data_IF_631188911751
#
_entry.id   IF_631188911751
#
_cell.length_a   1.000
_cell.length_b   1.000
_cell.length_c   1.000
_cell.angle_alpha   90.00
_cell.angle_beta   90.00
_cell.angle_gamma   90.00
#
_symmetry.space_group_name_H-M   'P 1'
#
loop_
_entity.id
_entity.type
_entity.pdbx_description
1 polymer ?
#
# COMPACT_ATOMS: atom_id res chain seq x y z
N UNK A 1 -13.53 19.69 17.69
CA UNK A 1 -12.08 19.60 16.83
C UNK A 1 -12.23 18.07 17.32
N UNK A 2 -12.10 17.89 15.91
CA UNK A 2 -12.29 16.39 15.25
C UNK A 2 -11.12 15.80 15.53
N UNK A 3 -10.32 15.62 16.01
CA UNK A 3 -9.10 14.99 16.25
C UNK A 3 -9.66 13.31 15.73
N UNK A 4 -9.28 13.37 14.37
CA UNK A 4 -9.33 11.68 14.06
C UNK A 4 -7.68 11.87 13.92
N UNK A 5 -7.21 10.42 15.12
CA UNK A 5 -6.33 9.71 15.07
C UNK A 5 -6.04 9.39 13.19
N UNK A 6 -4.38 10.17 13.28
CA UNK A 6 -3.77 10.31 11.82
C UNK A 6 -3.75 9.01 10.78
N UNK A 7 -4.00 8.55 10.09
CA UNK A 7 -4.19 7.43 9.55
C UNK A 7 -2.92 6.71 9.24
N UNK A 8 -2.48 5.40 9.51
CA UNK A 8 -1.63 4.95 9.42
C UNK A 8 -1.50 4.04 8.00
N UNK A 9 -0.06 4.40 7.35
CA UNK A 9 -0.40 3.86 6.45
C UNK A 9 1.39 2.82 6.24
N UNK A 10 1.26 1.47 5.81
CA UNK A 10 2.32 0.87 5.39
C UNK A 10 2.47 0.96 3.87
N UNK A 11 3.70 1.29 3.85
CA UNK A 11 4.02 1.55 2.24
C UNK A 11 5.19 0.48 2.15
N UNK A 12 5.18 -0.36 1.04
CA UNK A 12 6.23 -1.35 0.44
C UNK A 12 7.00 -1.23 -0.93
N UNK A 13 8.11 -1.15 -1.48
CA UNK A 13 8.21 -0.13 -2.45
C UNK A 13 10.27 -0.55 -2.27
N UNK A 14 10.81 -1.28 -3.00
CA UNK A 14 12.02 -1.35 -3.33
C UNK A 14 12.66 -0.54 -4.00
N UNK A 15 12.35 0.01 -4.90
CA UNK A 15 12.94 1.29 -5.26
C UNK A 15 13.13 2.00 -4.39
N UNK A 16 14.27 2.66 -4.01
CA UNK A 16 14.94 3.51 -2.71
C UNK A 16 14.14 4.89 -3.09
N UNK A 17 14.03 5.69 -4.29
CA UNK A 17 14.16 6.75 -4.44
C UNK A 17 12.80 7.17 -4.49
N UNK A 18 11.76 5.95 -4.96
CA UNK A 18 10.46 6.20 -5.29
C UNK A 18 9.80 6.01 -3.98
N UNK A 19 10.17 5.01 -2.77
CA UNK A 19 10.21 4.76 -1.71
C UNK A 19 10.13 6.18 -1.06
N UNK A 20 11.07 6.76 -0.77
CA UNK A 20 11.44 8.26 -0.57
C UNK A 20 9.95 9.08 -0.97
N UNK A 21 10.28 9.33 -2.35
CA UNK A 21 8.72 10.83 -2.79
C UNK A 21 7.46 9.93 -2.22
N UNK A 22 6.59 8.66 -2.53
CA UNK A 22 5.78 8.41 -1.71
C UNK A 22 5.90 8.74 -0.39
N UNK A 23 6.67 8.31 0.81
CA UNK A 23 6.76 8.70 2.17
C UNK A 23 6.58 10.11 1.97
N UNK A 24 7.43 11.03 1.41
CA UNK A 24 7.12 12.52 1.78
C UNK A 24 6.06 13.09 1.49
N UNK A 25 5.24 12.35 -0.12
CA UNK A 25 4.04 13.26 -0.41
C UNK A 25 2.84 12.76 0.21
N UNK A 26 2.96 11.61 1.12
CA UNK A 26 1.62 10.96 2.11
C UNK A 26 1.67 11.89 3.25
N UNK A 27 3.26 11.84 3.99
CA UNK A 27 3.72 12.61 5.33
C UNK A 27 3.01 13.91 5.22
N UNK A 28 3.26 14.48 4.15
CA UNK A 28 3.16 16.15 3.44
C UNK A 28 1.80 16.31 3.66
N UNK A 29 0.82 15.15 3.07
CA UNK A 29 -0.95 15.06 3.00
C UNK A 29 -1.35 14.68 4.64
N UNK A 30 -0.58 14.60 5.60
CA UNK A 30 -0.73 14.51 6.89
C UNK A 30 -0.91 12.89 7.24
N UNK A 31 -0.69 12.22 6.44
CA UNK A 31 -0.65 10.32 6.94
C UNK A 31 0.72 10.25 8.02
N UNK A 32 0.66 9.14 8.72
CA UNK A 32 1.70 8.23 9.47
C UNK A 32 2.21 7.52 8.59
N UNK A 33 3.52 7.34 8.11
CA UNK A 33 3.67 6.18 7.13
C UNK A 33 4.81 5.53 7.06
N UNK A 34 4.58 4.28 7.96
CA UNK A 34 5.63 3.17 7.90
C UNK A 34 6.53 2.35 6.41
N UNK A 35 7.62 2.80 5.77
CA UNK A 35 7.67 2.16 4.77
C UNK A 35 8.98 0.93 4.79
N UNK A 36 8.84 -0.09 3.91
CA UNK A 36 9.40 -1.17 3.67
C UNK A 36 10.29 -1.32 2.48
N UNK A 37 11.24 -1.96 2.27
CA UNK A 37 12.13 -2.04 0.61
C UNK A 37 11.71 -3.83 0.62
N UNK A 38 10.75 -4.46 1.01
CA UNK A 38 10.68 -5.38 0.84
C UNK A 38 9.23 -6.05 1.45
N UNK A 39 8.62 -6.75 0.75
CA UNK A 39 7.71 -7.49 1.33
C UNK A 39 7.60 -8.30 2.21
N UNK A 40 8.50 -8.80 2.60
CA UNK A 40 8.60 -9.68 4.11
C UNK A 40 8.91 -9.01 4.97
N UNK A 41 9.35 -7.95 5.40
CA UNK A 41 9.71 -6.94 5.96
C UNK A 41 8.40 -5.82 6.56
N UNK A 42 7.78 -5.66 5.45
CA UNK A 42 6.08 -5.18 5.83
C UNK A 42 5.26 -6.33 6.14
N UNK A 43 5.38 -7.47 6.06
CA UNK A 43 4.20 -8.35 6.20
C UNK A 43 4.74 -8.42 8.39
N UNK A 44 6.01 -8.54 8.20
CA UNK A 44 6.20 -8.99 9.52
C UNK A 44 5.98 -7.51 10.62
N UNK A 45 6.09 -6.54 10.22
CA UNK A 45 5.44 -5.57 10.70
C UNK A 45 3.58 -4.84 10.72
N UNK A 46 2.84 -6.14 9.46
CA UNK A 46 1.58 -5.85 9.79
C UNK A 46 1.17 -6.91 11.16
N UNK A 47 2.04 -7.64 11.77
CA UNK A 47 1.96 -9.05 12.89
C UNK A 47 1.98 -8.39 13.80
N UNK A 48 2.53 -6.73 14.24
CA UNK A 48 2.90 -5.96 15.27
C UNK A 48 1.76 -5.11 15.50
N UNK A 49 1.86 -4.56 14.83
CA UNK A 49 0.62 -3.32 14.63
C UNK A 49 -0.50 -3.44 13.51
N UNK A 50 -1.46 -2.60 13.59
CA UNK A 50 -2.54 -2.28 12.73
C UNK A 50 -1.89 -1.03 12.08
N UNK A 51 -2.90 -1.57 11.22
CA UNK A 51 -2.47 -0.24 9.63
C UNK A 51 -4.01 -0.21 9.03
N UNK A 52 -4.31 0.91 8.46
CA UNK A 52 -5.33 1.25 8.12
C UNK A 52 -5.26 1.05 6.35
N UNK A 53 -4.12 1.29 5.82
CA UNK A 53 -4.58 1.28 4.48
C UNK A 53 -2.61 0.09 4.12
N UNK A 54 -2.44 -0.45 3.11
CA UNK A 54 -1.44 -1.20 2.70
C UNK A 54 -0.82 -0.72 1.24
N UNK A 55 -0.09 -0.16 1.35
CA UNK A 55 0.13 0.75 -0.86
C UNK A 55 1.78 -0.42 -0.72
N UNK A 56 1.47 -0.84 -1.81
CA UNK A 56 2.40 -1.48 -2.31
C UNK A 56 2.63 -2.13 -3.64
N UNK A 57 3.76 -1.87 -4.36
CA UNK A 57 4.43 -2.47 -5.63
C UNK A 57 4.30 -4.06 -5.81
N UNK A 58 3.92 -4.35 -6.80
CA UNK A 58 3.64 -6.19 -7.32
C UNK A 58 5.10 -6.56 -7.05
N UNK A 59 5.98 -6.25 -7.69
CA UNK A 59 7.67 -7.02 -8.33
C UNK A 59 8.09 -6.56 -7.42
N UNK A 60 8.76 -6.94 -6.60
CA UNK A 60 9.95 -6.95 -5.06
C UNK A 60 9.86 -8.44 -4.46
N UNK A 61 11.28 -8.33 -4.31
CA UNK A 61 12.55 -9.10 -3.81
C UNK A 61 11.44 -9.83 -2.58
N UNK A 62 12.04 -11.28 -2.20
CA UNK A 62 11.58 -12.20 -1.17
C UNK A 62 10.25 -12.29 -1.55
N UNK A 63 9.35 -11.70 -1.29
CA UNK A 63 7.62 -11.74 -1.38
C UNK A 63 7.47 -10.66 -1.68
N UNK A 64 6.45 -10.88 -3.03
CA UNK A 64 5.42 -9.89 -4.05
C UNK A 64 4.84 -9.19 -2.90
N UNK A 65 3.88 -8.12 -3.70
CA UNK A 65 2.70 -7.98 -3.55
C UNK A 65 1.57 -8.01 -3.40
N UNK A 66 1.62 -9.45 -4.29
CA UNK A 66 0.32 -9.79 -4.50
C UNK A 66 -0.05 -10.92 -2.99
N UNK A 67 1.13 -11.82 -2.67
CA UNK A 67 1.35 -12.19 -1.41
C UNK A 67 1.54 -11.47 -0.16
N UNK A 68 1.96 -10.68 -0.37
CA UNK A 68 1.92 -9.45 1.14
C UNK A 68 0.32 -9.03 0.99
N UNK A 69 -0.25 -8.67 -0.11
CA UNK A 69 -1.96 -8.25 -0.01
C UNK A 69 -2.72 -9.43 0.41
N UNK A 70 -2.07 -10.71 -0.11
CA UNK A 70 -3.55 -12.15 0.28
C UNK A 70 -2.89 -11.76 2.06
N UNK A 71 -2.21 -11.64 2.23
CA UNK A 71 -1.66 -12.48 3.69
C UNK A 71 -1.93 -11.31 4.57
N UNK A 72 -2.24 -9.76 4.06
CA UNK A 72 -2.71 -8.76 4.98
C UNK A 72 -3.57 -8.88 5.50
N UNK A 73 -4.42 -9.15 4.62
CA UNK A 73 -6.58 -9.29 3.94
C UNK A 73 -6.46 -10.40 5.18
N UNK A 74 -5.84 -12.02 5.40
CA UNK A 74 -5.61 -12.59 5.83
C UNK A 74 -5.63 -12.36 7.77
N UNK A 75 -4.56 -11.13 7.92
CA UNK A 75 -4.12 -10.83 9.18
C UNK A 75 -5.41 -9.48 9.92
N UNK A 76 -5.68 -9.19 8.77
CA UNK A 76 -6.81 -7.79 8.88
C UNK A 76 -7.69 -7.75 7.61
N UNK A 77 -9.13 -8.36 7.89
CA UNK A 77 -10.11 -8.45 6.79
C UNK A 77 -10.62 -7.16 6.59
N UNK A 78 -9.85 -5.71 7.46
CA UNK A 78 -10.63 -4.58 7.31
C UNK A 78 -9.35 -3.57 6.79
N UNK A 79 -8.33 -4.30 6.87
CA UNK A 79 -7.21 -3.49 5.84
C UNK A 79 -7.45 -3.40 4.84
N UNK A 80 -7.52 -1.46 4.45
CA UNK A 80 -7.76 -1.82 2.95
C UNK A 80 -6.17 -2.01 1.60
N UNK A 81 -6.60 -1.78 0.81
CA UNK A 81 -4.93 -2.75 -0.05
C UNK A 81 -5.14 -1.61 -1.26
N UNK A 82 -4.12 -1.26 -1.82
CA UNK A 82 -4.05 -0.50 -3.30
C UNK A 82 -2.23 -0.75 -3.44
N UNK A 83 -2.35 -1.48 -4.73
CA UNK A 83 -0.95 -1.24 -5.73
C UNK A 83 -0.65 -0.60 -6.32
N UNK A 84 0.73 -0.35 -6.14
CA UNK A 84 1.48 1.12 -6.84
C UNK A 84 2.08 0.11 -8.04
N UNK A 85 2.15 0.38 -9.14
CA UNK A 85 2.65 -0.98 -9.82
C UNK A 85 2.73 -0.41 -11.32
N UNK A 86 3.84 -0.64 -11.98
CA UNK A 86 4.20 -0.67 -13.62
C UNK A 86 3.46 -1.80 -14.06
N UNK A 87 3.09 -3.10 -13.90
CA UNK A 87 2.73 -4.64 -13.74
C UNK A 87 0.90 -4.27 -13.54
N UNK A 88 0.65 -3.67 -13.76
CA UNK A 88 -1.26 -3.50 -13.11
C UNK A 88 -1.63 -4.80 -14.18
N UNK A 89 -1.79 -5.38 -15.17
CA UNK A 89 -1.62 -6.59 -15.13
C UNK A 89 -1.87 -7.61 -15.04
N UNK A 90 -0.60 -7.77 -14.55
CA UNK A 90 -0.83 -8.94 -13.29
C UNK A 90 -1.51 -8.66 -12.15
N UNK A 91 -2.06 -7.80 -11.17
CA UNK A 91 -3.14 -7.91 -10.33
C UNK A 91 -4.27 -7.98 -10.98
N UNK A 92 -4.51 -7.60 -12.12
CA UNK A 92 -6.06 -7.70 -12.87
C UNK A 92 -6.21 -8.84 -13.57
N UNK A 93 -5.21 -9.66 -13.50
CA UNK A 93 -5.51 -11.39 -13.75
C UNK A 93 -6.40 -11.90 -13.48
N UNK A 94 -7.58 -12.67 -13.91
CA UNK A 94 -8.34 -13.13 -12.80
C UNK A 94 -7.89 -14.37 -12.03
N UNK A 95 -6.55 -14.85 -12.70
CA UNK A 95 -5.48 -16.30 -11.81
C UNK A 95 -4.87 -15.48 -10.62
N UNK A 96 -4.79 -14.33 -10.39
CA UNK A 96 -4.33 -13.58 -9.64
C UNK A 96 -4.42 -13.96 -8.59
N UNK A 97 -3.82 -14.15 -7.56
CA UNK A 97 -4.55 -14.37 -6.29
C UNK A 97 -4.75 -12.91 -5.28
N UNK A 98 -4.61 -11.59 -5.76
CA UNK A 98 -4.64 -10.77 -5.58
C UNK A 98 -6.67 -10.13 -4.94
N UNK A 99 -6.08 -9.55 -3.50
CA UNK A 99 -7.71 -9.03 -2.75
C UNK A 99 -8.56 -8.72 -4.03
N UNK A 100 -9.93 -8.88 -3.76
CA UNK A 100 -10.77 -8.87 -4.88
C UNK A 100 -11.07 -6.99 -4.81
N UNK A 101 -11.47 -6.27 -3.65
CA UNK A 101 -11.08 -5.19 -2.88
C UNK A 101 -10.08 -4.67 -3.19
N UNK A 102 -8.89 -5.16 -3.59
CA UNK A 102 -7.46 -3.65 -3.82
C UNK A 102 -7.64 -3.13 -4.99
N UNK A 103 -7.48 -1.63 -4.69
CA UNK A 103 -7.15 -0.69 -5.91
C UNK A 103 -5.72 -1.23 -6.71
N UNK A 104 -5.93 -0.36 -7.53
CA UNK A 104 -4.53 -0.42 -8.38
C UNK A 104 -4.59 0.98 -8.84
N UNK A 105 -3.24 1.64 -8.86
CA UNK A 105 -2.88 2.54 -9.07
C UNK A 105 -1.67 2.87 -10.19
N UNK A 106 -1.84 2.40 -11.39
CA UNK A 106 -0.90 2.16 -12.17
C UNK A 106 0.39 3.54 -12.53
N UNK A 107 1.79 2.64 -12.78
CA UNK A 107 3.12 3.92 -12.71
C UNK A 107 3.20 4.16 -14.50
N UNK A 108 3.16 5.16 -15.09
CA UNK A 108 3.52 6.35 -14.12
C UNK A 108 1.96 6.81 -13.61
N UNK A 109 2.15 7.88 -12.28
CA UNK A 109 1.22 8.68 -12.12
C UNK A 109 1.61 9.76 -11.53
N UNK A 110 0.72 10.80 -10.66
CA UNK A 110 1.38 12.08 -10.18
C UNK A 110 1.20 11.70 -8.85
N UNK A 111 2.31 12.15 -8.17
CA UNK A 111 1.70 12.54 -6.58
C UNK A 111 0.60 12.75 -5.62
N UNK A 112 0.17 13.97 -6.76
CA UNK A 112 -1.44 14.23 -6.63
C UNK A 112 -2.26 13.24 -6.72
N UNK A 113 -1.99 12.53 -7.28
CA UNK A 113 -3.70 11.44 -7.60
C UNK A 113 -3.60 10.16 -7.11
N UNK A 114 -2.21 9.74 -6.45
CA UNK A 114 -1.81 9.13 -5.44
C UNK A 114 -2.42 9.82 -3.90
N UNK A 115 -2.28 11.06 -3.36
CA UNK A 115 -2.66 11.59 -2.04
C UNK A 115 -4.40 11.21 -2.86
N UNK A 116 -4.99 11.46 -3.69
CA UNK A 116 -6.11 11.94 -3.89
C UNK A 116 -6.99 10.39 -3.62
N UNK A 117 -6.31 9.43 -4.30
CA UNK A 117 -7.10 7.88 -4.15
C UNK A 117 -6.76 7.63 -2.60
N UNK A 118 -5.83 7.40 -1.68
CA UNK A 118 -5.72 7.68 -0.82
C UNK A 118 -6.47 8.25 0.28
N UNK A 119 -7.02 9.51 -0.03
CA UNK A 119 -7.96 9.90 0.95
C UNK A 119 -9.45 9.55 0.55
N UNK A 120 -9.23 8.93 -0.76
CA UNK A 120 -10.88 8.10 -0.73
C UNK A 120 -10.78 6.87 -0.60
N UNK A 121 -9.79 6.47 -0.57
CA UNK A 121 -10.14 5.04 -0.13
C UNK A 121 -10.62 5.32 1.94
N UNK A 122 -9.62 5.77 2.13
CA UNK A 122 -9.68 6.49 3.74
C UNK A 122 -11.12 6.85 4.08
N UNK A 123 -11.45 7.64 3.60
CA UNK A 123 -12.69 8.04 3.94
C UNK A 123 -14.20 7.23 3.25
N UNK A 124 -13.97 6.74 3.08
CA UNK A 124 -15.14 5.18 2.86
C UNK A 124 -15.20 4.43 4.06
#
# INVERSE_FOLDING_TARGET
MNDRPTARILLAEDDNDMRRFLVKALQQAGFSVTSFDNGLSAYDQLRVEPFELLLTDIVMPEMDGIELARRATELDPDIRVMFITGFAAVALNPDSHAPRQAKILSKPFHLRDLVTEVHRMLAA
#
